data_IF_433998126012
#
_entry.id   IF_433998126012
#
_cell.length_a   1.000
_cell.length_b   1.000
_cell.length_c   1.000
_cell.angle_alpha   90.00
_cell.angle_beta   90.00
_cell.angle_gamma   90.00
#
_symmetry.space_group_name_H-M   'P 1'
#
loop_
_entity.id
_entity.type
_entity.pdbx_description
1 polymer ?
#
# COMPACT_ATOMS: atom_id res chain seq x y z
N UNK A 1 21.31 -1.82 -48.05
CA UNK A 1 21.18 -2.51 -46.20
C UNK A 1 21.93 -1.84 -45.80
N UNK A 2 20.65 -1.05 -44.62
CA UNK A 2 21.02 -0.47 -43.10
C UNK A 2 20.96 -1.48 -42.61
N UNK A 3 21.78 -1.76 -41.45
CA UNK A 3 22.06 -2.74 -40.35
C UNK A 3 21.17 -1.67 -38.85
N UNK A 4 20.12 -1.72 -38.47
CA UNK A 4 19.97 -0.95 -37.18
C UNK A 4 20.47 -1.74 -35.83
N UNK A 5 21.02 -1.34 -35.29
CA UNK A 5 21.42 -1.18 -33.83
C UNK A 5 20.59 -1.19 -33.17
N UNK A 6 20.15 -1.88 -32.38
CA UNK A 6 19.15 -2.18 -30.82
C UNK A 6 20.62 -2.04 -30.00
N UNK A 7 20.40 -0.48 -29.50
CA UNK A 7 21.08 -0.18 -28.20
C UNK A 7 19.73 -0.94 -27.41
N UNK A 8 20.77 -2.18 -26.59
CA UNK A 8 20.21 -2.55 -25.01
C UNK A 8 21.06 -1.84 -24.19
N UNK A 9 20.43 -1.01 -23.40
CA UNK A 9 21.12 -0.24 -22.06
C UNK A 9 21.04 -1.42 -20.88
N UNK A 10 22.16 -1.90 -20.73
CA UNK A 10 22.92 -2.70 -19.61
C UNK A 10 23.01 -1.93 -18.98
N UNK A 11 22.11 -0.99 -18.07
CA UNK A 11 22.59 -0.20 -16.91
C UNK A 11 23.03 -1.20 -15.57
N UNK A 12 23.89 -1.52 -15.81
CA UNK A 12 24.40 -1.86 -14.52
C UNK A 12 24.36 -1.83 -13.16
N UNK A 13 23.62 -2.35 -12.58
CA UNK A 13 23.04 -1.87 -11.12
C UNK A 13 24.82 -2.04 -10.26
N UNK A 14 25.30 -1.66 -10.20
CA UNK A 14 26.55 -1.68 -9.06
C UNK A 14 26.29 -1.86 -7.97
N UNK A 15 26.81 -3.37 -7.48
CA UNK A 15 26.17 -3.98 -6.38
C UNK A 15 26.40 -3.31 -5.08
N UNK A 16 25.39 -2.93 -4.37
CA UNK A 16 25.37 -2.26 -2.99
C UNK A 16 25.30 -3.39 -2.23
N UNK A 17 26.16 -4.03 -1.81
CA UNK A 17 26.86 -5.30 -0.50
C UNK A 17 26.93 -4.40 1.16
N UNK A 18 24.95 -4.21 1.31
CA UNK A 18 24.99 -3.58 2.48
C UNK A 18 24.01 -4.67 2.47
N UNK A 19 24.13 -5.41 3.48
CA UNK A 19 23.16 -6.21 4.56
C UNK A 19 22.52 -5.90 5.67
N UNK A 20 22.30 -4.75 5.17
CA UNK A 20 21.25 -3.90 6.30
C UNK A 20 19.76 -4.53 6.27
N UNK A 21 19.81 -4.88 7.42
CA UNK A 21 18.30 -5.47 8.14
C UNK A 21 17.50 -4.59 6.99
N UNK A 22 16.34 -5.31 6.63
CA UNK A 22 15.65 -4.90 5.60
C UNK A 22 13.96 -4.36 6.31
N UNK A 23 14.46 -3.90 7.81
CA UNK A 23 13.34 -3.63 8.71
C UNK A 23 13.72 -1.71 9.10
N UNK A 24 15.01 -1.66 8.65
CA UNK A 24 15.12 0.01 9.00
C UNK A 24 14.50 1.11 7.88
N UNK A 25 13.80 1.86 8.48
CA UNK A 25 13.61 3.07 8.03
C UNK A 25 14.75 3.77 7.47
N UNK A 26 15.13 4.24 6.47
CA UNK A 26 16.01 5.49 5.74
C UNK A 26 15.24 7.11 5.84
N UNK A 27 15.81 7.89 6.90
CA UNK A 27 15.00 8.57 7.37
C UNK A 27 15.45 9.82 6.32
N UNK A 28 16.35 9.98 5.28
CA UNK A 28 16.73 10.34 4.44
C UNK A 28 16.25 10.75 3.08
N UNK A 29 15.28 9.67 3.14
CA UNK A 29 14.33 9.34 2.36
C UNK A 29 12.96 9.75 3.10
N UNK A 30 11.51 10.33 1.81
CA UNK A 30 10.26 10.12 2.77
C UNK A 30 10.07 8.80 2.72
N UNK A 31 8.72 8.49 3.51
CA UNK A 31 8.26 7.45 3.63
C UNK A 31 6.85 7.45 2.88
N UNK A 32 6.39 6.61 2.08
CA UNK A 32 5.46 6.46 1.17
C UNK A 32 4.91 5.52 1.58
N UNK A 33 3.68 6.06 1.66
CA UNK A 33 2.45 4.91 1.83
C UNK A 33 1.22 4.75 1.16
N UNK A 34 0.88 3.77 0.57
CA UNK A 34 -0.13 3.89 -0.98
C UNK A 34 -1.22 2.81 -0.35
N UNK A 35 -2.55 3.30 -0.27
CA UNK A 35 -3.43 2.55 -0.07
C UNK A 35 -4.12 2.32 -1.61
N UNK A 36 -4.34 1.00 -1.92
CA UNK A 36 -4.94 0.37 -3.31
C UNK A 36 -6.38 0.76 -3.01
N UNK A 37 -7.25 0.50 -4.58
CA UNK A 37 -8.53 0.78 -4.63
C UNK A 37 -8.73 1.28 -5.92
N UNK A 38 -9.75 1.29 -6.25
CA UNK A 38 -10.26 1.32 -7.55
C UNK A 38 -11.10 3.04 -7.79
N UNK A 39 -10.65 3.57 -8.71
CA UNK A 39 -11.01 5.24 -8.66
C UNK A 39 -12.72 5.03 -9.08
N UNK A 40 -12.92 6.58 -8.45
CA UNK A 40 -14.92 6.57 -9.14
C UNK A 40 -15.68 6.24 -7.77
N UNK A 41 -17.09 7.04 -7.90
CA UNK A 41 -17.89 7.00 -7.21
C UNK A 41 -18.02 5.52 -6.51
N UNK A 42 -18.50 4.56 -7.61
CA UNK A 42 -19.33 3.13 -7.48
C UNK A 42 -18.24 2.07 -6.37
N UNK A 43 -16.75 2.64 -6.53
CA UNK A 43 -16.29 1.83 -5.69
C UNK A 43 -15.65 2.61 -4.54
N UNK A 44 -16.18 3.88 -4.15
CA UNK A 44 -15.66 4.75 -2.85
C UNK A 44 -16.25 3.67 -1.54
N UNK A 45 -17.02 3.07 -1.66
CA UNK A 45 -17.01 2.23 -0.05
C UNK A 45 -16.88 0.69 -0.20
N UNK A 46 -16.32 0.06 -1.39
CA UNK A 46 -16.42 -1.24 -1.56
C UNK A 46 -15.33 -1.39 -0.35
N UNK A 47 -15.25 -2.98 -0.40
CA UNK A 47 -14.07 -3.81 0.27
C UNK A 47 -12.99 -4.03 -0.14
N UNK A 48 -12.92 -3.69 -1.67
CA UNK A 48 -11.54 -3.58 -2.32
C UNK A 48 -11.03 -2.15 -2.44
N UNK A 49 -11.71 -2.01 -1.83
CA UNK A 49 -11.42 0.19 -1.67
C UNK A 49 -10.77 0.37 -0.01
N UNK A 50 -10.86 -1.00 0.78
CA UNK A 50 -9.90 -0.53 2.43
C UNK A 50 -8.82 0.21 2.71
N UNK A 51 -8.16 0.08 1.32
CA UNK A 51 -6.74 0.66 1.59
C UNK A 51 -6.89 2.11 1.06
N UNK A 52 -7.57 2.57 -0.11
CA UNK A 52 -8.38 4.20 -0.09
C UNK A 52 -8.58 4.48 1.26
N UNK A 53 -10.01 4.38 1.65
CA UNK A 53 -10.02 4.75 3.32
C UNK A 53 -9.40 4.86 3.95
N UNK A 54 -8.18 4.07 4.17
CA UNK A 54 -7.46 3.88 5.43
C UNK A 54 -6.23 5.21 5.04
N UNK A 55 -6.07 5.52 3.49
CA UNK A 55 -5.32 6.69 3.68
C UNK A 55 -6.43 8.00 3.45
N UNK A 56 -7.46 7.93 3.72
CA UNK A 56 -8.43 8.99 3.54
C UNK A 56 -8.03 9.14 5.34
N UNK A 57 -8.58 8.24 5.84
CA UNK A 57 -8.36 8.66 7.54
C UNK A 57 -7.14 8.81 7.86
N UNK A 58 -6.20 8.53 7.43
CA UNK A 58 -4.70 8.87 7.39
C UNK A 58 -3.96 10.34 7.21
N UNK A 59 -4.59 10.80 6.08
CA UNK A 59 -4.84 12.23 5.60
C UNK A 59 -5.14 13.26 6.48
N UNK A 60 -6.42 12.74 6.97
CA UNK A 60 -6.89 13.48 7.87
C UNK A 60 -6.28 13.37 9.44
N UNK A 61 -5.71 12.29 9.95
CA UNK A 61 -4.74 12.28 10.78
C UNK A 61 -3.82 13.33 11.19
N UNK A 62 -3.12 13.18 9.53
CA UNK A 62 -1.75 13.79 10.16
C UNK A 62 -1.49 15.30 9.33
N UNK A 63 -2.69 15.72 9.04
CA UNK A 63 -3.38 16.68 8.26
C UNK A 63 -2.78 17.12 6.73
N UNK A 64 -2.22 16.21 5.99
CA UNK A 64 -1.91 15.90 4.83
C UNK A 64 -3.01 16.01 3.78
N UNK A 65 -3.51 16.73 2.85
CA UNK A 65 -3.83 16.46 1.68
C UNK A 65 -4.08 16.43 0.38
N UNK A 66 -4.41 14.93 0.44
CA UNK A 66 -4.46 13.83 -0.93
C UNK A 66 -5.13 14.89 -2.27
N UNK A 67 -4.64 15.88 -3.18
CA UNK A 67 -5.09 16.43 -3.65
C UNK A 67 -4.63 16.66 -4.92
N UNK A 68 -2.94 16.30 -4.94
CA UNK A 68 -1.98 16.60 -6.37
C UNK A 68 -1.99 15.37 -7.05
N UNK A 69 -2.54 15.54 -8.34
CA UNK A 69 -2.60 14.29 -9.03
C UNK A 69 -1.37 14.24 -9.78
N UNK A 70 -0.36 13.23 -10.04
CA UNK A 70 1.03 13.27 -10.39
C UNK A 70 0.93 11.58 -10.70
N UNK A 71 1.68 11.13 -11.47
CA UNK A 71 2.25 9.55 -11.79
C UNK A 71 0.86 8.52 -11.84
N UNK A 72 -0.26 9.07 -12.37
CA UNK A 72 -1.79 8.68 -12.33
C UNK A 72 -2.55 8.34 -11.02
N UNK A 73 -1.60 8.93 -9.84
CA UNK A 73 -2.12 8.85 -8.39
C UNK A 73 -2.44 9.87 -7.99
N UNK A 74 -3.52 10.32 -6.69
CA UNK A 74 -3.30 11.17 -5.99
C UNK A 74 -2.55 10.96 -5.12
N UNK A 75 -1.73 12.39 -4.74
CA UNK A 75 -0.72 12.68 -3.71
C UNK A 75 -1.39 13.69 -3.15
N UNK A 76 -0.67 13.34 -1.53
CA UNK A 76 -0.22 14.12 -0.37
C UNK A 76 1.16 14.24 0.22
N UNK A 77 1.66 15.30 -0.32
CA UNK A 77 3.22 15.75 0.84
C UNK A 77 2.85 16.52 1.94
N UNK A 78 3.63 15.74 2.79
CA UNK A 78 3.71 16.30 4.33
C UNK A 78 4.87 16.07 5.01
N UNK A 79 4.24 16.28 6.44
CA UNK A 79 5.51 15.33 7.92
C UNK A 79 4.44 15.29 8.88
N UNK A 80 4.92 14.43 9.22
CA UNK A 80 4.53 13.28 10.23
C UNK A 80 6.23 13.52 11.60
N UNK A 81 6.40 14.43 12.81
CA UNK A 81 7.06 14.39 13.37
C UNK A 81 8.44 15.17 12.53
N UNK A 82 9.66 14.60 12.80
CA UNK A 82 10.76 14.86 11.37
C UNK A 82 10.97 14.03 10.25
N UNK A 83 9.80 13.18 9.97
CA UNK A 83 9.44 12.27 8.55
C UNK A 83 9.15 13.08 7.62
N UNK A 84 9.40 12.99 6.22
CA UNK A 84 8.72 13.71 5.24
C UNK A 84 7.98 12.17 4.89
N UNK A 85 6.82 12.29 4.74
CA UNK A 85 5.64 11.76 4.28
C UNK A 85 4.79 11.79 3.02
N UNK A 86 4.45 10.85 2.22
CA UNK A 86 3.70 10.87 0.99
C UNK A 86 2.63 9.81 1.05
N UNK A 87 1.68 10.56 0.76
CA UNK A 87 0.53 9.82 0.76
C UNK A 87 -0.09 9.42 -0.75
N UNK A 88 -0.73 8.16 -1.10
CA UNK A 88 -0.49 8.09 -2.16
C UNK A 88 -1.58 7.28 -2.48
N UNK A 89 -3.05 7.60 -3.35
CA UNK A 89 -3.85 6.76 -4.03
C UNK A 89 -3.60 6.65 -5.53
N UNK A 90 -3.48 5.64 -6.24
CA UNK A 90 -3.60 5.21 -6.99
C UNK A 90 -4.34 5.29 -7.85
N UNK A 91 -4.64 5.96 -9.33
CA UNK A 91 -6.01 6.25 -10.06
C UNK A 91 -6.03 5.76 -11.34
N UNK A 92 -5.56 4.15 -11.00
CA UNK A 92 -5.88 3.64 -11.98
C UNK A 92 -6.64 2.44 -11.95
N UNK A 93 -6.83 1.23 -12.53
CA UNK A 93 -7.58 0.59 -11.72
C UNK A 93 -6.51 -0.38 -11.02
N UNK A 94 -7.16 -1.16 -10.17
CA UNK A 94 -6.62 -2.50 -8.92
C UNK A 94 -5.75 -3.37 -10.14
N UNK A 95 -5.80 -3.59 -10.33
CA UNK A 95 -4.87 -4.56 -11.71
C UNK A 95 -4.19 -3.96 -12.32
N UNK A 96 -3.93 -2.04 -12.17
CA UNK A 96 -2.78 -1.67 -12.91
C UNK A 96 -1.83 -0.38 -11.92
N UNK A 97 -2.48 -0.82 -10.68
CA UNK A 97 -2.05 -0.09 -9.48
C UNK A 97 -0.17 0.47 -9.91
N UNK A 98 0.27 -0.41 -9.81
CA UNK A 98 1.69 -0.61 -10.03
C UNK A 98 2.62 0.50 -11.43
N UNK A 99 1.49 0.68 -11.96
CA UNK A 99 1.36 1.93 -13.50
C UNK A 99 1.15 3.14 -12.93
N UNK A 100 1.32 3.53 -11.81
CA UNK A 100 1.54 4.62 -10.40
C UNK A 100 2.24 4.40 -9.39
N UNK A 101 2.15 3.09 -9.23
CA UNK A 101 3.32 3.26 -7.89
C UNK A 101 4.99 3.07 -8.49
N UNK A 102 5.50 2.88 -9.09
CA UNK A 102 6.56 1.99 -9.59
C UNK A 102 7.36 3.56 -10.17
N UNK A 103 6.60 4.56 -11.05
CA UNK A 103 7.18 5.79 -11.41
C UNK A 103 7.25 6.68 -10.15
N UNK A 104 6.33 6.74 -9.14
CA UNK A 104 6.83 7.16 -7.97
C UNK A 104 7.81 6.88 -6.92
N UNK A 105 7.99 5.50 -6.38
CA UNK A 105 9.39 5.01 -6.11
C UNK A 105 10.30 5.30 -6.64
N UNK A 106 10.40 5.20 -7.88
CA UNK A 106 11.47 5.61 -9.20
C UNK A 106 11.84 7.72 -9.22
N UNK A 107 10.63 8.50 -9.02
CA UNK A 107 10.65 9.48 -8.83
C UNK A 107 11.58 9.93 -7.58
N UNK A 108 11.47 9.46 -6.44
CA UNK A 108 11.64 10.14 -4.72
C UNK A 108 12.72 8.73 -4.83
N UNK A 109 13.23 7.81 -5.78
CA UNK A 109 14.81 7.24 -5.59
C UNK A 109 14.09 6.35 -4.28
N UNK A 110 13.20 5.97 -3.71
CA UNK A 110 12.51 5.95 -2.54
C UNK A 110 13.23 4.32 -2.40
N UNK A 111 13.71 3.86 -1.19
CA UNK A 111 14.07 2.47 -0.95
C UNK A 111 13.37 2.28 -0.25
N UNK A 112 12.78 0.65 -0.84
CA UNK A 112 11.99 -0.24 -0.99
C UNK A 112 11.68 -0.38 0.76
N UNK A 113 12.22 -0.10 1.77
CA UNK A 113 11.80 -0.40 3.21
C UNK A 113 10.96 0.95 3.48
N UNK A 114 11.26 2.13 3.22
CA UNK A 114 10.03 3.28 3.18
C UNK A 114 8.50 3.35 2.04
N UNK A 115 8.75 2.01 1.92
CA UNK A 115 7.26 1.69 0.92
C UNK A 115 6.38 1.00 2.03
N UNK A 116 5.14 1.80 2.40
CA UNK A 116 4.59 0.69 2.65
C UNK A 116 3.07 0.70 1.67
N UNK A 117 2.62 -0.61 1.76
CA UNK A 117 1.41 -0.94 0.85
C UNK A 117 0.15 -1.54 1.33
N UNK A 118 -0.98 -0.68 1.66
CA UNK A 118 -2.37 -0.87 2.67
C UNK A 118 -2.99 -1.51 1.05
N UNK A 119 -3.61 -2.87 1.45
CA UNK A 119 -4.37 -3.63 0.46
C UNK A 119 -5.45 -4.05 1.50
N UNK A 120 -7.08 -4.85 0.81
CA UNK A 120 -7.50 -6.10 1.57
C UNK A 120 -6.85 -7.16 1.64
N UNK A 121 -7.34 -7.73 2.45
CA UNK A 121 -6.87 -9.39 2.08
C UNK A 121 -8.27 -10.29 2.59
N UNK A 122 -8.63 -11.11 1.68
CA UNK A 122 -9.77 -12.44 1.78
C UNK A 122 -9.33 -13.30 2.33
N UNK A 123 -7.84 -13.45 2.98
CA UNK A 123 -7.55 -14.70 3.83
C UNK A 123 -7.36 -14.35 5.32
N UNK A 124 -7.75 -12.63 5.75
CA UNK A 124 -7.25 -12.98 6.90
C UNK A 124 -8.97 -12.27 7.35
N UNK A 125 -9.53 -12.80 8.35
CA UNK A 125 -10.77 -12.61 8.98
C UNK A 125 -10.92 -10.74 8.89
N UNK A 126 -12.38 -10.44 8.88
CA UNK A 126 -13.27 -9.18 8.86
C UNK A 126 -12.41 -8.94 10.70
N UNK A 127 -11.85 -7.51 10.76
CA UNK A 127 -11.01 -7.12 11.51
C UNK A 127 -9.88 -7.31 12.17
N UNK A 128 -8.58 -8.15 11.14
CA UNK A 128 -7.68 -8.22 10.96
C UNK A 128 -6.74 -7.42 10.78
N UNK A 129 -5.21 -7.23 11.19
CA UNK A 129 -4.37 -6.50 10.56
C UNK A 129 -3.46 -7.23 10.57
N UNK A 130 -2.34 -7.14 9.23
CA UNK A 130 -1.51 -7.73 9.34
C UNK A 130 0.02 -7.09 8.30
N UNK A 131 0.96 -6.93 9.09
CA UNK A 131 2.11 -6.12 8.77
C UNK A 131 3.46 -7.08 8.04
N UNK A 132 3.54 -7.41 7.18
CA UNK A 132 4.74 -8.16 6.51
C UNK A 132 5.88 -7.10 6.00
N UNK A 133 7.23 -7.82 6.06
CA UNK A 133 8.12 -6.82 5.26
C UNK A 133 8.38 -7.62 3.89
N UNK A 134 7.78 -8.60 3.74
CA UNK A 134 7.85 -8.88 2.03
C UNK A 134 7.05 -10.01 1.94
N UNK A 135 6.75 -10.50 0.54
CA UNK A 135 5.88 -11.33 0.19
C UNK A 135 5.01 -11.57 -0.84
N UNK A 136 4.01 -12.54 -1.05
CA UNK A 136 3.52 -12.11 -2.52
C UNK A 136 2.59 -11.82 -2.80
N UNK A 137 1.22 -12.40 -3.20
CA UNK A 137 0.12 -11.00 -3.85
C UNK A 137 -0.86 -11.58 -3.46
N UNK A 138 -0.77 -12.87 -2.53
CA UNK A 138 -2.60 -13.50 -1.86
C UNK A 138 -3.56 -13.19 -2.74
N UNK A 139 -3.06 -13.44 -4.05
CA UNK A 139 -4.54 -13.56 -4.91
C UNK A 139 -5.03 -11.68 -5.31
N UNK A 140 -4.07 -10.69 -4.75
CA UNK A 140 -4.42 -9.33 -4.64
C UNK A 140 -4.15 -8.32 -6.16
N UNK A 141 -4.91 -8.26 -6.85
CA UNK A 141 -4.21 -7.92 -8.49
C UNK A 141 -3.24 -6.31 -8.57
N UNK A 142 -3.66 -5.89 -7.81
CA UNK A 142 -3.16 -4.57 -7.39
C UNK A 142 -1.37 -4.57 -6.68
N UNK A 143 -1.74 -5.68 -6.20
CA UNK A 143 -0.13 -5.77 -5.31
C UNK A 143 0.76 -6.84 -6.63
N UNK A 144 -0.07 -7.77 -7.19
CA UNK A 144 0.51 -8.20 -8.27
C UNK A 144 1.18 -7.18 -9.46
N UNK A 145 0.46 -6.32 -9.64
CA UNK A 145 1.07 -5.23 -10.51
C UNK A 145 2.21 -4.10 -10.34
N UNK A 146 2.36 -4.10 -8.70
CA UNK A 146 2.96 -3.50 -7.95
C UNK A 146 4.60 -4.40 -8.11
N UNK A 147 4.63 -5.75 -7.42
CA UNK A 147 5.64 -6.55 -7.92
C UNK A 147 6.43 -6.66 -9.38
N UNK A 148 5.17 -7.15 -10.49
CA UNK A 148 5.69 -7.12 -11.69
C UNK A 148 6.58 -5.51 -12.20
N UNK A 149 6.00 -4.51 -11.77
CA UNK A 149 6.24 -3.17 -12.38
C UNK A 149 7.69 -2.59 -11.33
N UNK A 150 7.75 -3.12 -9.68
CA UNK A 150 8.98 -3.01 -9.72
C UNK A 150 9.86 -3.85 -9.22
N UNK A 151 9.80 -4.93 -10.15
CA UNK A 151 10.73 -6.44 -10.18
C UNK A 151 10.34 -7.52 -8.89
N UNK A 152 10.33 -6.46 -8.12
CA UNK A 152 10.65 -6.99 -6.40
C UNK A 152 9.39 -7.52 -5.62
N UNK A 153 9.38 -8.37 -4.84
CA UNK A 153 8.47 -8.41 -3.56
C UNK A 153 8.69 -8.05 -2.46
N UNK A 154 9.92 -7.66 -2.28
CA UNK A 154 10.58 -6.85 -0.90
C UNK A 154 10.30 -5.73 -0.65
N UNK A 155 9.04 -5.73 -0.18
CA UNK A 155 8.64 -4.10 0.58
C UNK A 155 7.27 -4.33 1.40
N UNK A 156 7.40 -3.58 2.67
CA UNK A 156 6.27 -3.26 3.43
C UNK A 156 5.08 -3.29 2.94
N UNK A 157 4.01 -4.37 3.67
CA UNK A 157 2.93 -4.53 3.85
C UNK A 157 2.22 -4.73 4.26
N UNK A 158 0.99 -3.81 4.40
CA UNK A 158 -0.52 -3.94 5.53
C UNK A 158 -1.51 -4.96 4.73
N UNK A 159 -1.85 -5.54 5.72
CA UNK A 159 -3.40 -6.82 4.77
C UNK A 159 -3.87 -6.08 5.81
N UNK A 160 -5.21 -6.22 5.48
CA UNK A 160 -6.71 -5.35 5.88
C UNK A 160 -7.57 -6.93 5.72
N UNK A 161 -7.53 -7.57 6.60
CA UNK A 161 -8.69 -8.34 6.71
C UNK A 161 -10.26 -7.98 6.23
N UNK A 162 -10.59 -8.82 5.14
CA UNK A 162 -11.83 -8.06 4.24
C UNK A 162 -13.01 -9.62 4.96
N UNK A 163 -12.27 -10.51 5.17
CA UNK A 163 -12.62 -12.04 4.92
C UNK A 163 -12.95 -12.99 4.04
N UNK A 164 -13.50 -13.80 4.07
CA UNK A 164 -13.84 -14.62 2.71
C UNK A 164 -15.28 -14.38 2.32
N UNK A 165 -15.89 -14.38 1.41
CA UNK A 165 -16.95 -14.20 0.56
C UNK A 165 -17.88 -15.65 0.98
N UNK A 166 -19.17 -15.18 1.34
CA UNK A 166 -20.20 -16.37 2.34
C UNK A 166 -20.40 -16.97 1.30
N UNK A 167 -20.53 -18.20 1.40
CA UNK A 167 -21.27 -19.82 0.90
C UNK A 167 -20.29 -19.74 -0.67
N UNK A 168 -21.05 -19.71 -2.13
CA UNK A 168 -20.57 -19.77 -3.19
C UNK A 168 -20.16 -18.61 -3.82
N UNK A 169 -20.63 -16.94 -2.81
CA UNK A 169 -20.30 -16.10 -3.96
C UNK A 169 -18.52 -16.31 -4.23
N UNK A 170 -18.08 -15.21 -5.33
CA UNK A 170 -17.78 -15.02 -6.19
C UNK A 170 -16.90 -14.10 -5.74
N UNK A 171 -15.65 -14.78 -5.36
CA UNK A 171 -14.70 -13.08 -4.44
C UNK A 171 -14.38 -12.23 -5.40
N UNK A 172 -14.34 -12.38 -6.54
CA UNK A 172 -14.42 -11.06 -7.25
C UNK A 172 -15.70 -9.86 -7.31
N UNK A 173 -16.29 -10.77 -7.13
CA UNK A 173 -18.19 -9.80 -6.96
C UNK A 173 -18.08 -9.26 -5.31
N UNK A 174 -17.73 -10.05 -4.77
CA UNK A 174 -17.69 -9.70 -3.24
C UNK A 174 -16.76 -8.53 -2.84
N UNK A 175 -15.47 -8.81 -3.28
CA UNK A 175 -14.67 -7.73 -3.06
C UNK A 175 -15.08 -5.98 -3.41
N UNK A 176 -15.85 -6.22 -4.50
CA UNK A 176 -16.48 -5.11 -5.36
C UNK A 176 -18.34 -4.07 -4.44
N UNK A 177 -18.32 -5.36 -3.06
CA UNK A 177 -19.70 -4.88 -2.30
C UNK A 177 -18.98 -4.18 -1.55
N UNK A 178 -19.55 -3.62 -1.27
CA UNK A 178 -20.23 -2.21 0.02
C UNK A 178 -19.52 -3.47 1.38
N UNK A 179 -19.20 -2.68 2.43
CA UNK A 179 -19.33 -3.03 3.69
C UNK A 179 -20.32 -2.79 4.40
N UNK A 180 -21.35 -4.18 5.02
CA UNK A 180 -23.04 -4.05 5.43
C UNK A 180 -23.19 -2.90 6.70
N UNK A 181 -24.12 -2.13 7.03
CA UNK A 181 -24.29 -1.38 7.92
C UNK A 181 -23.66 -2.17 9.40
N UNK A 182 -24.11 -3.40 9.18
CA UNK A 182 -23.40 -3.83 10.75
C UNK A 182 -22.20 -4.52 10.86
N UNK A 183 -21.15 -3.64 9.72
CA UNK A 183 -19.82 -3.79 10.04
C UNK A 183 -18.96 -2.75 10.50
N UNK A 184 -19.69 -1.48 9.81
CA UNK A 184 -19.25 0.03 9.79
C UNK A 184 -18.35 0.20 11.04
N UNK A 185 -19.16 0.00 12.17
CA UNK A 185 -18.23 -0.08 13.56
C UNK A 185 -17.16 -1.04 13.41
N UNK A 186 -16.82 -2.09 13.18
CA UNK A 186 -15.65 -2.91 13.24
C UNK A 186 -15.00 -1.96 12.32
N UNK A 187 -15.19 -1.85 11.04
CA UNK A 187 -14.27 -0.95 9.81
C UNK A 187 -14.06 0.27 10.34
N UNK A 188 -14.69 0.85 11.85
CA UNK A 188 -14.26 1.80 11.77
C UNK A 188 -13.03 2.00 12.92
N UNK A 189 -12.34 0.90 13.62
CA UNK A 189 -11.96 0.38 14.47
C UNK A 189 -10.60 0.17 13.69
N UNK A 190 -10.99 -0.85 12.38
CA UNK A 190 -10.11 -0.87 11.65
C UNK A 190 -8.77 0.13 11.13
N UNK A 191 -10.00 0.77 10.54
CA UNK A 191 -9.46 1.90 10.04
C UNK A 191 -8.09 2.91 10.56
N UNK A 192 -8.95 2.64 12.15
CA UNK A 192 -8.34 3.47 13.06
C UNK A 192 -6.74 3.20 13.58
N UNK A 193 -6.96 1.44 13.93
CA UNK A 193 -5.95 0.65 14.31
C UNK A 193 -5.26 0.88 12.66
N UNK A 194 -5.22 0.97 11.69
CA UNK A 194 -4.37 1.12 10.51
C UNK A 194 -3.61 2.59 10.37
N UNK A 195 -4.20 3.53 10.59
CA UNK A 195 -3.94 5.23 11.17
C UNK A 195 -2.46 5.06 12.09
N UNK A 196 -2.97 4.20 13.61
CA UNK A 196 -1.43 4.09 14.41
C UNK A 196 -0.71 3.06 14.28
N UNK A 197 -0.96 2.13 13.43
CA UNK A 197 0.10 1.36 12.62
C UNK A 197 0.76 2.28 11.45
N UNK A 198 0.18 3.14 10.70
CA UNK A 198 0.76 3.74 10.19
C UNK A 198 1.83 4.72 10.73
N UNK A 199 0.94 5.31 11.48
CA UNK A 199 2.03 6.39 12.31
C UNK A 199 3.32 5.76 13.21
N UNK A 200 3.15 4.68 14.16
CA UNK A 200 4.02 4.20 14.38
C UNK A 200 5.10 3.26 13.43
N UNK A 201 4.75 2.73 12.00
CA UNK A 201 5.88 2.76 11.25
C UNK A 201 6.49 4.40 10.82
N UNK A 202 6.22 4.97 10.59
CA UNK A 202 6.77 6.12 10.02
C UNK A 202 7.63 6.57 11.51
N UNK A 203 7.50 6.26 12.72
CA UNK A 203 8.24 7.04 13.96
C UNK A 203 9.25 5.83 13.69
N UNK A 204 8.72 4.69 14.30
CA UNK A 204 9.82 3.28 14.97
C UNK A 204 9.98 2.05 14.09
N UNK A 205 9.04 2.21 12.98
CA UNK A 205 9.67 1.38 11.56
C UNK A 205 8.93 0.10 11.83
N UNK A 206 9.23 -1.17 11.10
CA UNK A 206 8.21 -2.25 10.45
C UNK A 206 8.42 -2.56 12.18
N UNK A 207 9.13 -3.34 12.02
CA UNK A 207 9.35 -4.66 13.30
C UNK A 207 8.62 -3.91 14.79
N UNK A 208 8.56 -3.07 14.80
CA UNK A 208 7.91 -2.23 16.19
C UNK A 208 6.47 -2.21 15.57
N UNK A 209 5.70 -1.82 14.56
CA UNK A 209 4.75 -1.91 14.10
C UNK A 209 3.70 -3.23 13.78
N UNK A 210 4.77 -4.00 13.47
CA UNK A 210 4.36 -5.94 13.43
C UNK A 210 4.00 -5.91 14.96
N UNK A 211 4.73 -6.19 15.78
CA UNK A 211 5.01 -6.21 17.09
C UNK A 211 3.88 -5.96 17.98
N UNK A 212 3.63 -5.18 17.41
CA UNK A 212 2.34 -3.89 18.06
C UNK A 212 0.66 -4.22 17.56
N UNK A 213 0.81 -4.66 16.43
CA UNK A 213 -0.21 -4.21 15.32
C UNK A 213 -1.03 -5.67 14.87
N UNK A 214 -0.06 -6.74 14.53
CA UNK A 214 -0.83 -8.08 14.06
C UNK A 214 -1.30 -8.68 15.25
N UNK A 215 -2.72 -8.82 14.58
CA UNK A 215 -3.52 -9.33 14.50
C UNK A 215 -5.10 -8.83 14.96
N UNK A 216 -5.97 -9.28 15.78
CA UNK A 216 -7.50 -8.74 15.40
C UNK A 216 -7.30 -7.48 15.89
N UNK A 217 -8.55 -6.33 15.89
CA UNK A 217 -8.32 -5.48 15.79
C UNK A 217 -9.45 -5.47 17.37
N UNK A 218 -9.01 -4.40 18.47
CA UNK A 218 -10.08 -4.68 19.00
C UNK A 218 -10.95 -3.40 19.91
#
# INVERSE_FOLDING_TARGET
MRCERQMLFHVKIKDCESRGNMEDINKDFPIMIVGLGNPGPTYRHTRHNVGFLAIDKLSDALNIQVKRLKFKAMLGEGRFGESKVVLVKPMTFMNESGRAVAPLVHFYKLPLSNLLVIHDDLDLPFGTLRLRPSGGTSGQRGMASIITLLGTQEFPRMRLGIGRPPGQMDPVEYVLKDFLPSEQDLLNIVLQTAVEACQTFITEGLTKTMNKYNGEVS
#
